data_IF_378553752518
#
_entry.id   IF_378553752518
#
_cell.length_a   1.000
_cell.length_b   1.000
_cell.length_c   1.000
_cell.angle_alpha   90.00
_cell.angle_beta   90.00
_cell.angle_gamma   90.00
#
_symmetry.space_group_name_H-M   'P 1'
#
loop_
_entity.id
_entity.type
_entity.pdbx_description
1 polymer ?
#
# COMPACT_ATOMS: atom_id res chain seq x y z
N UNK A 1 -14.10 -45.56 -13.74
CA UNK A 1 -14.79 -44.57 -14.99
C UNK A 1 -15.40 -43.92 -14.71
N UNK A 2 -14.43 -43.09 -14.44
CA UNK A 2 -14.10 -41.40 -15.23
C UNK A 2 -14.88 -40.42 -14.52
N UNK A 3 -15.26 -39.39 -13.78
CA UNK A 3 -14.63 -37.91 -14.18
C UNK A 3 -16.17 -37.82 -14.18
N UNK A 4 -16.57 -36.43 -13.58
CA UNK A 4 -15.74 -34.86 -13.82
C UNK A 4 -16.36 -33.88 -12.74
N UNK A 5 -16.14 -33.26 -11.50
CA UNK A 5 -14.96 -31.98 -12.07
C UNK A 5 -15.72 -30.67 -11.94
N UNK A 6 -16.49 -29.95 -11.09
CA UNK A 6 -16.79 -28.70 -10.56
C UNK A 6 -15.92 -27.88 -10.41
N UNK A 7 -15.11 -26.81 -11.03
CA UNK A 7 -14.29 -25.87 -11.28
C UNK A 7 -14.49 -25.07 -11.14
N UNK A 8 -15.36 -24.23 -10.46
CA UNK A 8 -15.57 -22.49 -10.69
C UNK A 8 -14.96 -22.09 -12.17
N UNK A 9 -15.48 -21.63 -12.89
CA UNK A 9 -14.94 -20.59 -14.17
C UNK A 9 -14.89 -19.49 -13.20
N UNK A 10 -13.54 -19.07 -13.60
CA UNK A 10 -13.09 -17.75 -12.87
C UNK A 10 -13.99 -16.13 -14.35
N UNK A 11 -14.52 -15.71 -13.22
CA UNK A 11 -15.13 -14.57 -13.93
C UNK A 11 -14.21 -13.69 -14.84
N UNK A 12 -13.87 -13.72 -15.78
CA UNK A 12 -12.73 -12.36 -16.41
C UNK A 12 -13.86 -11.34 -16.70
N UNK A 13 -13.35 -10.39 -15.83
CA UNK A 13 -13.69 -8.63 -15.73
C UNK A 13 -13.40 -8.39 -17.15
N UNK A 14 -14.23 -7.87 -17.87
CA UNK A 14 -13.61 -6.60 -18.79
C UNK A 14 -14.21 -4.98 -18.56
N UNK A 15 -12.61 -4.27 -18.20
CA UNK A 15 -12.68 -3.15 -19.03
C UNK A 15 -12.72 -2.35 -19.44
N UNK A 16 -13.23 -1.60 -20.73
CA UNK A 16 -12.96 -0.96 -21.56
C UNK A 16 -12.35 -2.20 -23.13
N UNK A 17 -12.83 -3.13 -23.17
CA UNK A 17 -12.12 -4.75 -23.83
C UNK A 17 -11.11 -4.76 -23.86
N UNK A 18 -9.81 -4.36 -22.94
CA UNK A 18 -8.82 -5.20 -22.54
C UNK A 18 -8.80 -5.93 -21.50
N UNK A 19 -8.62 -7.45 -21.81
CA UNK A 19 -8.91 -8.53 -20.46
C UNK A 19 -7.71 -7.94 -19.31
N UNK A 20 -7.73 -8.60 -18.29
CA UNK A 20 -7.37 -7.79 -16.97
C UNK A 20 -5.71 -8.98 -17.00
N UNK A 21 -5.97 -10.40 -18.03
CA UNK A 21 -4.29 -10.45 -17.96
C UNK A 21 -3.42 -9.92 -19.23
N UNK A 22 -4.03 -9.06 -20.01
CA UNK A 22 -3.37 -8.59 -21.13
C UNK A 22 -2.61 -7.73 -20.57
N UNK A 23 -1.08 -8.22 -21.14
CA UNK A 23 0.46 -7.49 -20.91
C UNK A 23 0.05 -5.63 -21.32
N UNK A 24 -1.11 -5.22 -21.64
CA UNK A 24 -1.26 -3.84 -21.76
C UNK A 24 -2.40 -3.12 -21.02
N UNK A 25 -2.85 -4.15 -20.66
CA UNK A 25 -4.33 -4.26 -19.00
C UNK A 25 -3.87 -2.82 -18.12
N UNK A 26 -2.83 -2.18 -17.87
CA UNK A 26 -2.43 -1.37 -17.22
C UNK A 26 -2.19 0.04 -17.81
N UNK A 27 -1.89 0.24 -19.18
CA UNK A 27 -1.85 1.46 -19.56
C UNK A 27 -3.72 1.77 -19.52
N UNK A 28 -4.81 1.08 -19.11
CA UNK A 28 -5.98 1.38 -18.88
C UNK A 28 -6.43 2.32 -17.79
N UNK A 29 -4.93 2.40 -16.95
CA UNK A 29 -4.93 3.13 -15.74
C UNK A 29 -5.19 4.82 -16.18
N UNK A 30 -4.92 4.72 -17.37
CA UNK A 30 -5.24 7.15 -18.02
C UNK A 30 -7.13 7.00 -18.24
N UNK A 31 -7.37 6.10 -17.99
CA UNK A 31 -9.40 6.18 -18.12
C UNK A 31 -9.57 6.48 -16.47
N UNK A 32 -8.82 6.58 -15.43
CA UNK A 32 -9.68 6.82 -14.23
C UNK A 32 -9.52 8.10 -13.95
N UNK A 33 -10.70 8.77 -13.60
CA UNK A 33 -10.86 10.35 -13.22
C UNK A 33 -10.71 10.58 -11.91
N UNK A 34 -10.35 9.83 -10.91
CA UNK A 34 -10.13 9.91 -9.78
C UNK A 34 -9.60 8.63 -8.88
N UNK A 35 -8.60 8.79 -7.96
CA UNK A 35 -8.26 7.60 -7.18
C UNK A 35 -8.79 6.96 -6.69
N UNK A 36 -10.20 6.31 -6.49
CA UNK A 36 -11.23 5.42 -6.39
C UNK A 36 -11.48 4.81 -7.34
N UNK A 37 -11.82 5.19 -9.03
CA UNK A 37 -11.52 4.51 -9.84
C UNK A 37 -10.42 3.74 -10.46
N UNK A 38 -9.01 4.69 -10.02
CA UNK A 38 -7.77 4.16 -10.06
C UNK A 38 -7.59 2.66 -9.66
N UNK A 39 -7.79 3.09 -8.09
CA UNK A 39 -8.26 1.60 -7.38
C UNK A 39 -9.11 0.77 -7.90
N UNK A 40 -10.48 0.74 -8.33
CA UNK A 40 -11.06 -0.45 -8.71
C UNK A 40 -10.13 -0.57 -9.91
N UNK A 41 -9.36 0.07 -10.84
CA UNK A 41 -9.59 -0.57 -12.57
C UNK A 41 -8.12 -1.72 -11.96
N UNK A 42 -7.25 -0.95 -10.68
CA UNK A 42 -6.23 -1.91 -10.51
C UNK A 42 -6.32 -2.67 -9.87
N UNK A 43 -7.46 -3.23 -8.96
CA UNK A 43 -7.74 -4.20 -8.17
C UNK A 43 -7.88 -5.87 -9.28
N UNK A 44 -8.45 -5.36 -10.14
CA UNK A 44 -8.62 -6.61 -11.28
C UNK A 44 -7.39 -7.21 -11.87
N UNK A 45 -6.29 -5.98 -11.78
CA UNK A 45 -4.98 -6.34 -12.77
C UNK A 45 -4.73 -7.90 -12.11
N UNK A 46 -4.26 -8.58 -13.97
CA UNK A 46 -3.46 -9.85 -13.61
C UNK A 46 -2.13 -9.62 -14.98
N UNK A 47 -2.05 -8.86 -15.11
CA UNK A 47 -1.18 -8.48 -16.44
C UNK A 47 0.25 -9.14 -16.24
N UNK A 48 0.59 -9.84 -15.17
CA UNK A 48 2.09 -9.98 -14.33
C UNK A 48 1.92 -11.52 -13.82
N UNK A 49 1.71 -12.85 -15.04
CA UNK A 49 2.05 -13.75 -14.59
C UNK A 49 2.49 -14.21 -13.36
N UNK A 50 3.46 -14.31 -13.43
CA UNK A 50 4.96 -14.62 -12.54
C UNK A 50 4.24 -13.58 -10.80
N UNK A 51 3.98 -12.53 -11.18
CA UNK A 51 3.18 -12.24 -9.71
C UNK A 51 1.93 -12.60 -9.32
N UNK A 52 1.25 -12.30 -10.46
CA UNK A 52 -0.31 -13.50 -9.56
C UNK A 52 -0.36 -14.77 -9.82
N UNK A 53 0.57 -15.57 -9.92
CA UNK A 53 0.58 -17.03 -9.77
C UNK A 53 1.24 -16.94 -7.81
N UNK A 54 2.54 -16.11 -7.88
CA UNK A 54 3.25 -16.06 -6.42
C UNK A 54 2.07 -15.46 -5.63
N UNK A 55 1.46 -14.31 -5.90
CA UNK A 55 0.71 -13.40 -4.66
C UNK A 55 -0.47 -14.51 -4.28
N UNK A 56 -0.77 -15.29 -5.08
CA UNK A 56 -1.89 -16.44 -5.00
C UNK A 56 -1.05 -17.50 -4.20
N UNK A 57 -0.25 -17.97 -5.02
CA UNK A 57 0.37 -19.13 -3.89
C UNK A 57 0.83 -18.83 -2.73
N UNK A 58 1.34 -17.50 -1.98
CA UNK A 58 1.73 -16.99 -0.76
C UNK A 58 0.55 -17.10 0.20
N UNK A 59 -0.86 -16.21 -0.40
CA UNK A 59 -1.97 -16.78 0.35
C UNK A 59 -2.66 -18.44 0.56
N UNK A 60 -2.48 -18.70 -0.59
CA UNK A 60 -2.83 -20.50 -0.52
C UNK A 60 -1.74 -21.10 0.37
N UNK A 61 -0.46 -20.74 0.75
CA UNK A 61 0.55 -21.55 1.87
C UNK A 61 0.70 -20.33 2.54
N UNK A 62 0.15 -20.10 3.92
CA UNK A 62 0.52 -18.76 4.17
C UNK A 62 1.16 -19.38 5.68
N UNK A 63 2.27 -18.70 6.45
CA UNK A 63 3.12 -18.93 7.26
C UNK A 63 2.31 -19.79 8.40
N UNK A 64 2.48 -20.05 9.70
CA UNK A 64 2.40 -20.65 10.43
C UNK A 64 1.97 -19.66 11.51
N UNK A 65 1.97 -18.59 11.35
CA UNK A 65 1.59 -17.52 12.31
C UNK A 65 0.03 -16.80 11.67
N UNK A 66 -0.06 -16.41 10.38
CA UNK A 66 -0.96 -15.98 9.50
C UNK A 66 -2.11 -17.18 9.08
N UNK A 67 -2.12 -18.52 9.76
CA UNK A 67 -3.03 -20.13 8.88
C UNK A 67 -4.07 -19.51 9.99
N UNK A 68 -5.13 -19.77 8.94
CA UNK A 68 -6.29 -19.50 8.74
C UNK A 68 -6.82 -17.71 8.21
N UNK A 69 -5.95 -17.15 8.51
CA UNK A 69 -6.78 -15.97 8.08
C UNK A 69 -6.59 -15.29 6.21
N UNK A 70 -7.93 -14.90 6.37
CA UNK A 70 -8.18 -14.70 4.68
C UNK A 70 -7.28 -13.34 3.72
N UNK A 71 -6.13 -13.87 2.56
CA UNK A 71 -5.33 -13.20 2.32
C UNK A 71 -6.24 -12.32 1.35
N UNK A 72 -5.50 -10.87 1.52
CA UNK A 72 -5.92 -10.06 0.18
C UNK A 72 -5.77 -10.36 -1.88
N UNK A 73 -4.52 -10.87 -1.69
CA UNK A 73 -4.11 -11.40 -2.89
C UNK A 73 -3.89 -10.76 -3.76
N UNK A 74 -4.26 -9.96 -3.99
CA UNK A 74 -4.75 -8.67 -5.39
C UNK A 74 -3.65 -7.76 -5.57
N UNK A 75 -3.67 -6.89 -6.37
CA UNK A 75 -2.91 -5.63 -7.17
C UNK A 75 -3.59 -4.80 -5.42
N UNK A 76 -2.01 -4.20 -4.64
CA UNK A 76 -2.38 -3.02 -3.92
C UNK A 76 -2.74 -1.96 -3.98
N UNK A 77 -3.75 -1.49 -3.98
CA UNK A 77 -4.01 -0.12 -4.20
C UNK A 77 -3.15 1.17 -3.36
N UNK A 78 -2.49 2.26 -3.85
CA UNK A 78 -1.88 3.43 -2.85
C UNK A 78 -2.97 3.79 -1.35
N UNK A 79 -2.54 4.11 -0.39
CA UNK A 79 -3.69 4.15 0.75
C UNK A 79 -2.99 5.76 1.37
N UNK A 80 -3.47 6.76 1.76
CA UNK A 80 -3.61 7.87 2.71
C UNK A 80 -4.44 8.46 1.73
N UNK A 81 -3.61 10.23 2.54
CA UNK A 81 -4.80 11.16 2.05
C UNK A 81 -4.69 11.45 -0.10
N UNK A 82 -6.15 11.68 -0.30
CA UNK A 82 -6.39 11.89 -1.79
C UNK A 82 -5.89 13.71 -1.94
N UNK A 83 -5.81 14.18 -1.33
CA UNK A 83 -5.18 15.31 -0.96
C UNK A 83 -3.55 15.71 -0.79
N UNK A 84 -2.75 14.35 -1.16
CA UNK A 84 -1.21 14.43 0.06
C UNK A 84 -0.53 14.91 -0.78
N UNK A 85 0.22 16.08 0.01
CA UNK A 85 1.52 16.44 -0.43
C UNK A 85 2.80 15.55 -0.18
N UNK A 86 2.96 14.58 0.59
CA UNK A 86 3.90 13.91 0.11
C UNK A 86 3.27 12.21 -0.34
N UNK A 87 4.03 12.03 -1.12
CA UNK A 87 3.95 10.19 -1.64
C UNK A 87 5.48 9.49 -0.70
N UNK A 88 4.76 8.99 0.23
CA UNK A 88 6.11 7.64 0.34
C UNK A 88 5.85 6.28 -0.45
N UNK A 89 7.08 6.62 -1.48
CA UNK A 89 7.51 5.08 -2.48
C UNK A 89 8.14 4.45 -1.72
N UNK A 90 7.54 3.07 -0.97
CA UNK A 90 7.85 1.69 -1.33
C UNK A 90 8.38 1.14 -2.57
N UNK A 91 8.64 -0.05 -2.65
CA UNK A 91 9.13 -1.10 -4.00
C UNK A 91 7.45 -2.07 -4.38
N UNK A 92 7.53 -2.28 -3.66
CA UNK A 92 6.35 -3.76 -3.60
C UNK A 92 5.79 -4.21 -2.28
N UNK A 93 4.50 -4.52 -2.57
CA UNK A 93 4.05 -5.57 -1.20
C UNK A 93 4.79 -6.50 -0.54
N UNK A 94 4.87 -7.13 0.52
CA UNK A 94 5.38 -7.82 0.91
C UNK A 94 4.27 -8.97 0.85
N UNK A 95 4.99 -10.53 1.03
CA UNK A 95 3.91 -11.56 0.48
C UNK A 95 3.13 -11.54 1.78
N UNK A 96 3.55 -11.30 2.76
CA UNK A 96 2.87 -11.90 4.38
C UNK A 96 2.28 -10.26 4.78
N UNK A 97 2.58 -9.49 4.03
CA UNK A 97 2.45 -7.83 4.45
C UNK A 97 0.81 -7.60 3.75
N UNK A 98 1.09 -6.53 2.89
CA UNK A 98 0.16 -5.84 2.33
C UNK A 98 -0.44 -7.08 1.33
N UNK A 99 0.18 -8.27 1.18
CA UNK A 99 -0.60 -9.09 -0.06
C UNK A 99 -1.30 -9.87 0.59
N UNK A 100 -1.23 -10.24 2.01
CA UNK A 100 -2.53 -10.65 3.25
C UNK A 100 -3.33 -9.46 3.55
N UNK A 101 -3.08 -8.01 3.83
CA UNK A 101 -3.36 -7.32 4.33
C UNK A 101 -4.38 -6.41 3.69
N UNK A 102 -4.39 -6.39 2.49
CA UNK A 102 -4.52 -5.47 1.49
C UNK A 102 -4.36 -3.64 1.32
N UNK A 103 -3.83 -3.54 2.41
CA UNK A 103 -3.04 -1.81 2.51
C UNK A 103 -1.32 -2.26 2.60
N UNK A 104 -1.17 -1.33 1.63
CA UNK A 104 0.26 -0.86 1.63
C UNK A 104 0.95 -0.87 3.02
N UNK A 105 2.36 -1.48 3.08
CA UNK A 105 3.05 -1.48 4.51
C UNK A 105 2.44 -1.83 6.05
N UNK A 106 1.32 -2.39 5.92
CA UNK A 106 0.40 -3.37 6.30
C UNK A 106 0.64 -4.32 7.10
N UNK A 107 1.45 -4.52 8.41
CA UNK A 107 1.15 -6.39 8.23
C UNK A 107 2.37 -6.78 8.63
N UNK A 108 3.67 -6.22 8.14
CA UNK A 108 5.07 -6.65 8.34
C UNK A 108 6.08 -5.18 9.02
N UNK A 109 7.23 -5.85 9.73
CA UNK A 109 7.79 -4.75 10.58
C UNK A 109 8.33 -3.37 9.65
N UNK A 110 8.64 -3.80 8.34
CA UNK A 110 9.04 -2.56 8.03
C UNK A 110 7.95 -1.54 8.12
N UNK A 111 6.64 -2.06 8.20
CA UNK A 111 5.51 -0.61 8.05
C UNK A 111 5.30 -0.51 9.63
N UNK A 112 5.20 -2.03 10.29
CA UNK A 112 5.36 -1.34 11.78
C UNK A 112 5.92 -0.05 12.07
N UNK A 113 7.81 0.16 11.31
CA UNK A 113 8.45 0.70 12.07
C UNK A 113 8.21 2.51 11.16
N UNK A 114 7.58 2.23 10.13
CA UNK A 114 7.05 3.59 9.66
C UNK A 114 5.51 4.38 9.98
N UNK A 115 5.00 3.67 10.00
CA UNK A 115 3.46 4.01 10.64
C UNK A 115 3.79 4.46 12.20
N UNK A 116 4.69 4.03 13.01
CA UNK A 116 4.86 4.84 14.02
C UNK A 116 5.99 6.12 13.86
N UNK A 117 6.63 6.21 12.91
CA UNK A 117 7.42 7.48 12.44
C UNK A 117 6.37 8.54 12.33
N UNK A 118 5.40 7.70 11.43
CA UNK A 118 4.68 8.77 10.22
C UNK A 118 3.39 9.40 11.68
N UNK A 119 3.28 8.66 12.71
CA UNK A 119 2.47 9.06 13.77
C UNK A 119 3.33 10.10 14.31
N UNK A 120 4.44 9.78 15.37
CA UNK A 120 4.93 10.65 15.71
C UNK A 120 5.61 12.02 15.46
N UNK A 121 5.73 12.47 13.58
CA UNK A 121 5.64 13.32 12.81
C UNK A 121 4.12 14.11 12.96
N UNK A 122 3.37 13.57 13.22
CA UNK A 122 1.92 14.42 13.55
C UNK A 122 0.96 14.06 11.76
N UNK A 123 1.83 13.18 11.26
CA UNK A 123 0.72 12.48 9.58
C UNK A 123 0.19 11.49 9.98
N UNK A 124 0.28 10.70 10.68
CA UNK A 124 -0.60 9.42 10.52
C UNK A 124 -1.51 9.82 12.39
N UNK A 125 -2.93 9.12 12.13
CA UNK A 125 -3.69 9.43 13.86
C UNK A 125 -3.61 8.19 14.45
N UNK A 126 -2.87 7.42 14.39
CA UNK A 126 -2.32 6.39 15.41
C UNK A 126 -0.75 5.43 14.96
N UNK A 127 -0.22 5.15 15.61
CA UNK A 127 1.25 4.61 15.22
C UNK A 127 1.17 3.39 14.93
N UNK A 128 -0.09 2.51 15.39
CA UNK A 128 -0.13 0.90 14.63
C UNK A 128 -0.92 0.75 13.67
N UNK A 129 -0.49 -0.06 11.82
CA UNK A 129 -1.33 -0.39 10.96
C UNK A 129 -1.58 -1.58 10.95
N UNK A 130 -2.38 -2.67 11.82
CA UNK A 130 -3.11 -4.18 11.80
C UNK A 130 -3.43 -4.32 10.53
N UNK A 131 -4.87 -4.08 10.27
CA UNK A 131 -5.41 -4.31 9.30
C UNK A 131 -5.68 -3.32 8.30
N UNK A 132 -6.49 -3.21 6.97
CA UNK A 132 -7.53 -2.17 6.26
C UNK A 132 -8.54 -1.29 6.81
N UNK A 133 -9.16 -2.06 7.92
CA UNK A 133 -10.18 -1.73 8.88
C UNK A 133 -9.47 -0.93 10.29
N UNK A 134 -8.25 -1.25 10.45
CA UNK A 134 -8.46 -0.39 11.76
C UNK A 134 -8.25 1.10 12.17
N UNK A 135 -9.01 1.55 11.34
CA UNK A 135 -9.19 3.23 11.05
C UNK A 135 -8.11 4.20 11.31
N UNK A 136 -6.97 3.15 10.79
CA UNK A 136 -5.93 4.67 10.39
C UNK A 136 -5.99 5.48 9.46
N UNK A 137 -5.83 6.84 9.25
CA UNK A 137 -5.57 7.87 8.67
C UNK A 137 -4.28 8.61 8.51
N UNK A 138 -3.89 8.88 7.25
CA UNK A 138 -2.93 9.74 6.95
C UNK A 138 -3.28 11.32 6.61
N UNK A 139 -2.66 12.11 7.18
CA UNK A 139 -3.27 13.74 6.53
C UNK A 139 -1.74 13.78 5.82
N UNK A 140 -2.11 14.37 4.81
CA UNK A 140 -0.93 15.41 3.81
C UNK A 140 0.25 13.91 2.85
N UNK A 141 -0.08 12.54 3.75
CA UNK A 141 0.44 11.35 2.57
C UNK A 141 -0.08 10.60 2.27
N UNK A 142 0.66 10.10 1.11
CA UNK A 142 -0.25 8.90 0.58
C UNK A 142 1.16 7.72 0.25
N UNK A 143 0.99 6.56 0.68
CA UNK A 143 1.74 5.61 0.88
C UNK A 143 1.09 4.66 -0.93
N UNK A 144 2.18 4.61 -1.78
CA UNK A 144 2.87 4.12 -3.05
C UNK A 144 3.77 3.26 -3.37
N UNK A 145 3.66 2.69 -4.06
CA UNK A 145 4.30 1.89 -4.51
C UNK A 145 4.84 1.81 -6.31
N UNK A 146 5.97 1.35 -7.21
CA UNK A 146 6.12 1.26 -8.73
C UNK A 146 5.32 0.08 -9.15
N UNK A 147 5.41 -1.08 -8.14
CA UNK A 147 5.30 -2.48 -8.24
C UNK A 147 3.88 -2.66 -7.15
N UNK A 148 2.78 -3.16 -7.76
CA UNK A 148 1.22 -3.17 -6.77
C UNK A 148 1.14 -4.70 -6.45
N UNK A 149 1.73 -5.56 -7.03
CA UNK A 149 2.24 -7.03 -6.38
C UNK A 149 2.53 -7.39 -5.92
N UNK A 150 2.98 -8.81 -4.84
CA UNK A 150 4.50 -8.84 -4.09
C UNK A 150 5.14 -9.68 -5.24
N UNK A 151 6.11 -9.67 -5.34
CA UNK A 151 7.22 -10.34 -6.07
C UNK A 151 7.69 -11.19 -4.77
N UNK A 152 8.19 -12.03 -6.26
CA UNK A 152 9.09 -13.31 -4.71
C UNK A 152 10.54 -12.84 -4.44
N UNK A 153 10.74 -13.35 -3.57
CA UNK A 153 11.68 -12.43 -2.72
C UNK A 153 11.80 -11.10 -2.78
N UNK A 154 10.63 -9.99 -2.12
CA UNK A 154 10.43 -9.02 -2.76
C UNK A 154 11.33 -8.20 -3.91
N UNK A 155 11.80 -8.71 -5.02
CA UNK A 155 12.19 -8.65 -6.46
C UNK A 155 11.52 -8.76 -7.50
N UNK A 156 11.04 -7.51 -7.80
CA UNK A 156 10.41 -7.35 -9.44
C UNK A 156 11.17 -7.76 -10.10
N UNK A 157 10.71 -7.97 -11.29
CA UNK A 157 11.65 -8.02 -12.72
C UNK A 157 12.17 -6.16 -12.76
N UNK A 158 12.80 -5.61 -14.05
CA UNK A 158 12.53 -4.71 -14.66
C UNK A 158 11.16 -4.80 -15.68
N UNK A 159 10.93 -5.62 -16.14
CA UNK A 159 9.52 -5.69 -17.17
C UNK A 159 8.35 -5.84 -16.18
N UNK A 160 8.03 -5.91 -15.18
CA UNK A 160 7.34 -6.44 -13.77
C UNK A 160 6.71 -4.86 -13.69
N UNK A 161 8.24 -4.09 -13.29
CA UNK A 161 8.11 -2.80 -13.02
C UNK A 161 7.61 -1.59 -14.26
N UNK A 162 8.11 -1.63 -15.34
CA UNK A 162 7.79 -0.97 -16.59
C UNK A 162 6.11 -1.46 -16.47
N UNK A 163 5.30 -2.46 -16.64
CA UNK A 163 4.24 -3.09 -17.02
C UNK A 163 3.31 -2.51 -15.59
N UNK A 164 3.70 -2.24 -14.78
CA UNK A 164 3.12 -1.33 -13.71
C UNK A 164 2.92 -0.07 -13.90
N UNK A 165 4.26 0.81 -14.30
CA UNK A 165 4.27 2.08 -13.99
C UNK A 165 3.30 2.97 -14.59
N UNK A 166 2.43 2.21 -15.42
CA UNK A 166 1.06 3.22 -15.51
C UNK A 166 0.41 3.61 -14.89
N UNK A 167 -0.01 2.68 -13.36
CA UNK A 167 -0.57 2.66 -12.64
C UNK A 167 0.24 3.98 -11.01
N UNK A 168 1.25 4.05 -10.89
CA UNK A 168 2.19 5.10 -10.70
C UNK A 168 1.85 6.11 -10.84
N UNK A 169 2.02 6.10 -12.30
CA UNK A 169 1.83 7.49 -13.20
C UNK A 169 0.73 8.49 -12.94
N UNK A 170 -0.10 7.21 -13.67
CA UNK A 170 -1.68 7.92 -13.04
C UNK A 170 -2.08 8.37 -11.23
N UNK A 171 -1.58 7.85 -10.63
CA UNK A 171 -2.00 8.16 -9.03
C UNK A 171 -0.95 9.34 -8.83
N UNK A 172 0.04 9.52 -9.18
CA UNK A 172 1.04 11.39 -9.19
C UNK A 172 0.09 12.25 -9.59
N UNK A 173 -0.26 11.31 -10.76
CA UNK A 173 -0.94 12.99 -12.25
C UNK A 173 -2.53 13.02 -11.32
N UNK A 174 -3.10 11.69 -10.41
CA UNK A 174 -4.45 12.37 -9.87
C UNK A 174 -3.97 13.45 -8.63
N UNK A 175 -3.07 13.12 -7.70
CA UNK A 175 -2.70 14.10 -7.05
C UNK A 175 -2.71 15.06 -7.27
N UNK A 176 -1.85 15.53 -8.53
CA UNK A 176 -1.87 16.91 -9.33
C UNK A 176 -0.60 17.45 -8.81
N UNK A 177 -0.92 18.75 -8.72
CA UNK A 177 0.46 19.23 -8.16
C UNK A 177 -0.07 19.75 -7.28
N UNK A 178 -0.63 19.35 -6.13
CA UNK A 178 -0.63 18.87 -4.13
C UNK A 178 0.92 17.91 -4.15
N UNK A 179 1.42 17.53 -4.85
CA UNK A 179 2.70 16.76 -4.43
C UNK A 179 3.78 17.51 -4.67
N UNK A 180 4.35 17.49 -3.84
CA UNK A 180 5.74 18.76 -3.16
C UNK A 180 6.96 17.89 -2.85
N UNK A 181 6.61 17.02 -2.47
CA UNK A 181 7.36 15.62 -1.87
C UNK A 181 7.47 14.44 -2.20
N UNK A 182 8.40 13.72 -2.55
CA UNK A 182 8.64 12.32 -2.75
C UNK A 182 9.70 11.68 -2.16
N UNK A 183 9.16 11.08 -1.18
CA UNK A 183 9.96 10.26 -0.38
C UNK A 183 10.34 8.54 -0.59
N UNK A 184 11.32 8.71 -1.02
CA UNK A 184 11.56 7.23 -1.51
C UNK A 184 12.48 5.93 -0.27
N UNK A 185 12.02 5.05 -0.08
CA UNK A 185 12.39 3.75 0.76
C UNK A 185 13.68 3.43 0.27
N UNK A 186 14.50 3.71 0.77
CA UNK A 186 15.87 3.10 0.59
C UNK A 186 16.60 3.05 -1.08
N UNK A 187 18.11 2.31 -1.59
CA UNK A 187 18.62 2.85 -2.62
C UNK A 187 17.72 2.47 -3.84
N UNK A 188 16.52 0.98 -3.78
CA UNK A 188 16.35 0.54 -4.94
C UNK A 188 14.95 0.94 -4.84
N UNK A 189 14.03 1.61 -4.12
CA UNK A 189 12.81 2.39 -3.93
C UNK A 189 13.00 3.69 -4.66
N UNK A 190 14.00 4.47 -4.48
CA UNK A 190 14.71 5.28 -5.07
C UNK A 190 15.03 5.00 -6.65
N UNK A 191 16.11 3.88 -6.51
CA UNK A 191 16.31 4.01 -8.24
C UNK A 191 14.84 3.63 -8.71
N UNK A 192 13.88 2.77 -8.09
CA UNK A 192 12.95 2.33 -8.87
C UNK A 192 11.80 3.34 -9.75
N UNK A 193 11.71 4.36 -8.28
CA UNK A 193 11.32 5.44 -8.71
C UNK A 193 11.49 6.64 -9.84
N UNK A 194 13.11 6.67 -10.00
CA UNK A 194 13.43 7.44 -10.80
C UNK A 194 13.54 7.17 -12.27
N UNK A 195 13.62 5.65 -12.36
CA UNK A 195 13.11 4.78 -13.30
C UNK A 195 11.86 4.95 -13.66
N UNK A 196 11.12 4.33 -13.06
CA UNK A 196 9.22 4.55 -13.31
C UNK A 196 8.82 6.05 -13.65
N UNK A 197 9.97 7.33 -12.94
CA UNK A 197 9.33 8.81 -13.71
C UNK A 197 9.75 8.71 -15.10
N UNK A 198 10.65 8.65 -15.29
CA UNK A 198 11.55 8.49 -16.42
C UNK A 198 10.67 8.00 -17.61
N UNK A 199 10.33 6.72 -17.24
CA UNK A 199 9.69 5.87 -18.37
C UNK A 199 8.40 6.18 -18.31
N UNK A 200 7.90 7.24 -17.43
CA UNK A 200 6.53 8.03 -17.76
C UNK A 200 6.81 9.53 -18.24
N UNK A 201 7.75 9.88 -18.59
CA UNK A 201 7.86 11.16 -19.61
C UNK A 201 8.33 12.54 -18.26
N UNK A 202 8.27 11.62 -17.34
CA UNK A 202 9.33 13.01 -16.28
C UNK A 202 10.82 13.02 -16.82
N UNK A 203 11.25 14.85 -16.71
CA UNK A 203 12.19 15.24 -17.20
C UNK A 203 13.54 14.58 -15.81
N UNK A 204 14.05 14.00 -15.52
CA UNK A 204 15.14 13.07 -14.80
C UNK A 204 16.27 13.67 -14.92
N UNK A 205 17.00 14.29 -14.03
CA UNK A 205 18.33 14.64 -14.42
C UNK A 205 19.76 14.20 -14.90
N UNK A 206 20.34 14.56 -15.38
CA UNK A 206 21.71 13.43 -16.05
C UNK A 206 22.88 14.29 -15.69
N UNK A 207 23.74 13.74 -14.80
CA UNK A 207 24.22 12.02 -14.41
C UNK A 207 22.95 11.85 -13.35
N UNK A 208 22.00 10.63 -13.39
CA UNK A 208 20.95 10.33 -12.81
C UNK A 208 21.41 10.55 -10.89
N UNK A 209 20.54 11.23 -10.55
CA UNK A 209 20.65 11.75 -8.67
C UNK A 209 21.11 10.15 -7.63
N UNK A 210 22.21 9.89 -7.34
CA UNK A 210 22.66 9.03 -6.56
C UNK A 210 21.83 9.13 -5.16
N UNK A 211 21.13 8.19 -4.83
CA UNK A 211 21.00 8.00 -3.13
C UNK A 211 21.78 8.01 -2.45
N UNK A 212 21.23 9.10 -1.34
CA UNK A 212 21.78 8.51 -0.02
C UNK A 212 20.25 8.88 1.26
N UNK A 213 20.55 8.80 2.33
CA UNK A 213 19.93 9.40 3.50
C UNK A 213 19.75 10.09 3.63
N UNK A 214 18.65 11.19 3.91
CA UNK A 214 18.07 12.73 3.63
C UNK A 214 18.78 13.43 2.12
N UNK A 215 18.94 13.00 1.61
CA UNK A 215 19.56 13.44 0.36
C UNK A 215 17.75 13.91 -0.40
N UNK A 216 18.20 15.44 -0.77
CA UNK A 216 16.73 16.35 -1.30
C UNK A 216 17.10 17.05 -2.56
N UNK A 217 16.76 16.34 -3.46
CA UNK A 217 17.20 16.77 -5.20
C UNK A 217 15.38 16.93 -5.95
N UNK A 218 15.52 18.51 -6.32
CA UNK A 218 14.33 18.51 -6.96
C UNK A 218 14.46 18.31 -8.73
N UNK A 219 12.84 17.38 -8.98
CA UNK A 219 13.07 17.11 -10.17
C UNK A 219 11.74 17.70 -10.99
N UNK A 220 12.05 18.19 -11.85
CA UNK A 220 10.88 19.02 -12.76
C UNK A 220 9.93 18.30 -13.28
N UNK A 221 8.37 18.56 -13.19
CA UNK A 221 7.51 17.35 -13.51
C UNK A 221 6.90 17.77 -14.93
N UNK A 222 6.36 17.13 -15.53
CA UNK A 222 5.95 17.30 -17.06
C UNK A 222 4.96 18.84 -17.03
N UNK A 223 4.08 18.96 -16.28
CA UNK A 223 3.82 20.05 -15.89
C UNK A 223 4.23 21.57 -15.26
N UNK A 224 5.65 21.02 -15.92
CA UNK A 224 6.31 22.03 -15.20
C UNK A 224 6.57 22.84 -14.20
N UNK A 225 6.22 22.04 -13.05
CA UNK A 225 6.03 22.41 -11.11
C UNK A 225 7.62 21.87 -10.84
N UNK A 226 7.72 21.97 -9.94
CA UNK A 226 8.88 20.91 -8.99
C UNK A 226 8.64 20.37 -7.78
N UNK A 227 9.15 19.00 -7.70
CA UNK A 227 9.01 18.00 -6.73
C UNK A 227 9.94 17.85 -6.11
N UNK A 228 9.96 17.74 -4.40
CA UNK A 228 11.53 17.06 -4.43
C UNK A 228 11.41 15.67 -3.73
N UNK A 229 12.26 14.82 -4.44
CA UNK A 229 12.73 13.73 -4.29
C UNK A 229 13.51 13.46 -2.96
N UNK A 230 12.71 13.13 -2.06
CA UNK A 230 13.82 12.96 -0.76
C UNK A 230 14.43 11.40 -0.14
N UNK A 231 15.09 10.79 -0.37
CA UNK A 231 15.65 9.93 0.34
C UNK A 231 15.84 9.51 2.04
N UNK A 232 15.37 7.95 2.24
CA UNK A 232 15.39 7.45 3.54
C UNK A 232 16.35 6.08 3.10
N UNK A 233 16.92 5.82 4.46
CA UNK A 233 17.25 4.38 4.13
C UNK A 233 15.92 3.28 4.71
N UNK A 234 15.83 2.32 3.89
CA UNK A 234 14.42 1.65 3.79
C UNK A 234 14.22 1.05 5.28
N UNK A 235 13.25 0.81 6.26
CA UNK A 235 12.92 0.71 7.58
C UNK A 235 12.78 -0.85 7.44
N UNK A 236 13.68 -1.55 6.64
CA UNK A 236 13.27 -2.99 6.60
C UNK A 236 14.18 -3.64 8.25
N UNK A 237 14.04 -5.05 8.56
CA UNK A 237 14.44 -5.37 9.78
C UNK A 237 16.14 -5.43 9.78
N UNK A 238 16.66 -5.51 8.59
CA UNK A 238 18.02 -5.40 8.56
C UNK A 238 18.35 -4.31 8.92
N UNK A 239 18.40 -2.80 8.50
CA UNK A 239 18.53 -1.77 8.59
C UNK A 239 18.24 -0.92 10.12
N UNK A 240 17.51 -1.80 10.46
CA UNK A 240 16.50 -0.96 12.06
C UNK A 240 17.36 -2.13 12.98
N UNK A 241 17.42 -2.92 13.10
CA UNK A 241 18.26 -4.15 14.26
C UNK A 241 19.58 -3.86 14.20
N UNK A 242 20.32 -3.37 13.11
CA UNK A 242 21.53 -2.94 13.26
C UNK A 242 22.50 -1.28 12.93
N UNK A 243 20.69 -0.41 13.47
CA UNK A 243 20.98 0.33 13.90
C UNK A 243 21.39 1.42 12.80
N UNK A 244 21.52 0.73 11.43
CA UNK A 244 21.99 1.54 9.98
C UNK A 244 20.24 2.77 9.65
N UNK A 245 19.35 2.33 10.27
CA UNK A 245 18.28 3.23 10.38
C UNK A 245 17.55 3.20 11.89
N UNK A 246 17.74 4.31 12.45
CA UNK A 246 17.21 4.57 13.93
C UNK A 246 15.59 5.22 13.80
N UNK A 247 14.83 5.14 14.78
CA UNK A 247 13.58 5.96 14.81
C UNK A 247 13.63 7.40 14.43
N UNK A 248 14.20 7.70 15.20
CA UNK A 248 14.77 9.38 15.23
C UNK A 248 15.35 9.88 13.94
N UNK A 249 16.01 9.18 13.21
CA UNK A 249 16.18 9.01 11.62
C UNK A 249 15.43 9.17 10.40
N UNK A 250 14.47 8.66 10.75
CA UNK A 250 12.96 7.96 9.92
C UNK A 250 12.69 9.20 10.56
N UNK A 251 11.83 9.49 11.74
CA UNK A 251 11.35 10.93 12.21
C UNK A 251 11.60 12.30 11.59
N UNK A 252 13.45 12.36 11.31
CA UNK A 252 14.06 13.70 10.93
C UNK A 252 13.86 13.78 9.34
N UNK A 253 13.79 12.59 8.61
CA UNK A 253 13.45 12.68 7.19
C UNK A 253 11.95 12.98 7.06
N UNK A 254 11.03 11.94 7.42
CA UNK A 254 9.40 12.64 7.51
C UNK A 254 8.93 14.29 7.37
N UNK A 255 9.86 14.84 9.07
CA UNK A 255 9.79 16.17 9.46
C UNK A 255 10.25 16.54 8.32
N UNK A 256 10.96 16.42 7.52
CA UNK A 256 11.79 17.09 6.90
C UNK A 256 10.84 17.48 5.54
N UNK A 257 10.16 16.16 5.43
CA UNK A 257 9.08 16.03 4.14
C UNK A 257 8.03 17.11 4.59
N UNK A 258 7.70 17.03 5.53
CA UNK A 258 7.03 17.95 6.32
C UNK A 258 6.84 19.35 6.00
N UNK A 259 8.11 19.59 6.53
CA UNK A 259 8.28 21.23 5.87
C UNK A 259 8.29 21.41 4.95
N UNK A 260 9.45 20.80 4.07
CA UNK A 260 9.41 21.36 2.44
C UNK A 260 7.75 21.07 1.62
N UNK A 261 7.01 20.24 2.10
CA UNK A 261 5.52 19.83 2.01
C UNK A 261 4.45 21.22 2.53
N UNK A 262 5.09 22.51 3.23
CA UNK A 262 4.26 22.89 3.60
C UNK A 262 2.93 22.60 5.23
N UNK A 263 3.16 21.83 5.39
CA UNK A 263 2.15 20.86 6.24
C UNK A 263 2.67 21.60 7.98
N UNK A 264 1.37 21.58 8.26
CA UNK A 264 1.83 21.99 9.39
C UNK A 264 2.22 20.90 10.86
N UNK A 265 3.01 21.91 11.90
CA UNK A 265 3.65 20.58 13.12
C UNK A 265 2.56 20.04 13.45
N UNK A 266 2.80 18.44 13.94
CA UNK A 266 2.41 17.85 15.08
C UNK A 266 1.63 18.67 15.88
N UNK A 267 -0.04 18.85 15.66
CA UNK A 267 -0.30 19.36 17.47
C UNK A 267 0.07 18.35 17.87
N UNK A 268 0.54 18.84 19.13
CA UNK A 268 0.64 17.83 20.23
C UNK A 268 -0.53 16.74 20.67
N UNK A 269 -0.13 15.86 21.04
CA UNK A 269 -1.03 14.95 20.99
C UNK A 269 -1.96 15.42 22.25
N UNK A 270 -3.35 15.54 21.75
CA UNK A 270 -4.39 15.89 23.57
C UNK A 270 -4.53 14.69 23.99
N UNK A 271 -4.61 14.98 25.62
CA UNK A 271 -4.86 14.00 25.63
C UNK A 271 -6.17 12.83 25.49
N UNK A 272 -5.65 11.49 25.30
CA UNK A 272 -6.24 10.52 24.68
C UNK A 272 -7.73 10.27 24.92
N UNK A 273 -8.46 11.06 23.92
CA UNK A 273 -9.73 10.83 23.88
C UNK A 273 -10.40 9.83 24.33
N UNK A 274 -10.92 8.96 25.54
CA UNK A 274 -11.50 8.18 25.81
C UNK A 274 -12.73 7.86 24.98
N UNK A 275 -12.88 7.08 23.48
CA UNK A 275 -14.00 6.75 22.89
C UNK A 275 -14.68 5.71 23.40
N UNK A 276 -15.23 5.98 24.41
CA UNK A 276 -15.47 4.56 25.34
C UNK A 276 -16.92 4.23 24.16
N UNK A 277 -17.16 3.39 23.48
CA UNK A 277 -18.15 2.92 22.77
C UNK A 277 -19.29 2.98 23.28
N UNK A 278 -20.68 3.76 22.63
CA UNK A 278 -21.43 4.29 23.51
C UNK A 278 -22.38 3.32 23.64
N UNK A 279 -23.32 3.00 24.94
CA UNK A 279 -23.85 1.91 25.21
C UNK A 279 -24.99 2.07 24.30
N UNK A 280 -25.48 1.81 22.79
CA UNK A 280 -26.46 2.22 22.13
C UNK A 280 -26.17 1.21 21.13
N UNK A 281 -26.01 -0.09 21.65
CA UNK A 281 -26.22 -1.45 20.28
C UNK A 281 -25.99 -2.59 21.32
N UNK A 282 -26.44 -2.50 22.31
CA UNK A 282 -27.31 -4.19 22.91
C UNK A 282 -28.67 -4.52 22.28
N UNK A 283 -28.46 -4.65 20.78
CA UNK A 283 -29.79 -5.88 20.57
C UNK A 283 -29.80 -6.65 20.79
N UNK A 284 -30.58 -7.02 22.32
CA UNK A 284 -31.29 -8.35 22.20
C UNK A 284 -30.78 -9.94 21.74
N UNK A 285 -30.02 -10.48 22.30
CA UNK A 285 -30.02 -11.99 22.24
C UNK A 285 -31.15 -12.39 22.72
N UNK A 286 -32.35 -12.89 22.11
CA UNK A 286 -33.21 -13.72 23.10
C UNK A 286 -32.84 -15.45 23.31
N UNK A 287 -32.82 -15.49 24.57
CA UNK A 287 -32.11 -16.10 25.44
C UNK A 287 -32.93 -17.65 24.47
N UNK A 288 -31.99 -18.86 24.24
CA UNK A 288 -32.19 -20.11 24.02
C UNK A 288 -33.14 -21.06 25.07
N UNK A 289 -34.33 -21.08 24.90
CA UNK A 289 -35.11 -22.32 25.90
C UNK A 289 -34.99 -23.78 25.54
N UNK A 290 -34.24 -23.78 26.37
CA UNK A 290 -33.76 -25.69 26.63
C UNK A 290 -34.42 -26.22 27.73
N UNK A 291 -35.52 -26.19 27.33
CA UNK A 291 -36.57 -27.54 27.86
C UNK A 291 -38.03 -27.83 27.27
N UNK A 292 -37.51 -29.26 26.68
CA UNK A 292 -38.39 -30.42 26.28
C UNK A 292 -37.92 -31.17 26.54
N UNK A 293 -38.07 -32.29 27.49
CA UNK A 293 -38.36 -34.18 27.38
C UNK A 293 -39.41 -34.32 28.28
N UNK A 294 -39.96 -35.16 28.10
CA UNK A 294 -40.80 -36.34 28.25
C UNK A 294 -42.21 -35.61 28.25
N UNK A 295 -43.22 -36.87 27.73
CA UNK A 295 -43.79 -37.76 27.37
C UNK A 295 -44.75 -38.35 26.29
N UNK A 296 -45.35 -39.27 26.68
CA UNK A 296 -45.01 -40.57 27.42
C UNK A 296 -45.31 -41.98 26.30
N UNK A 297 -44.88 -43.08 27.00
CA UNK A 297 -44.79 -44.25 26.47
C UNK A 297 -46.44 -44.54 26.03
N UNK A 298 -47.15 -45.59 25.21
CA UNK A 298 -48.18 -46.74 25.43
C UNK A 298 -48.13 -47.32 24.28
N UNK A 299 -48.03 -48.78 24.84
CA UNK A 299 -48.10 -49.98 24.00
C UNK A 299 -47.86 -49.75 22.52
#
# INVERSE_FOLDING_TARGET
MRDADLRGEGRQGHHGGVRTDDPAYPTGAARARDLAELGSLLVECRACPRLVEWREAAAANPRAAFRGQTYWARPVPGFGDDAARIAVVGLAPAADGANRTGRLFTGDRSGDFLFAALHRVGLANQPEATSSDDGMVLTGVRLVAPVRCAPPANKPTPEERRRCGPWLARELELLGPGVRVVVALGAIGWAAALRTLEEQGWPVPQPRPRFAHDAAVPLERPDGGTVTLLGSFHPSPHNTFTGRLTPAMLDAVLDHARRLADLPPARPAGPAVDIRPSARQRSRREPFDGSRRDGPAAR
#
